data_IF_822947118994
#
_entry.id   IF_822947118994
#
_cell.length_a   1.000
_cell.length_b   1.000
_cell.length_c   1.000
_cell.angle_alpha   90.00
_cell.angle_beta   90.00
_cell.angle_gamma   90.00
#
_symmetry.space_group_name_H-M   'P 1'
#
loop_
_entity.id
_entity.type
_entity.pdbx_description
1 polymer ?
#
# COMPACT_ATOMS: atom_id res chain seq x y z
N UNK A 1 -5.43 17.56 19.01
CA UNK A 1 -6.35 18.82 19.80
C UNK A 1 -7.41 19.09 18.64
N UNK A 2 -8.96 19.32 18.55
CA UNK A 2 -9.56 19.48 17.93
C UNK A 2 -10.64 20.67 18.56
N UNK A 3 -10.99 21.89 18.42
CA UNK A 3 -11.58 23.09 18.44
C UNK A 3 -12.52 23.27 17.60
N UNK A 4 -13.84 23.48 18.01
CA UNK A 4 -14.86 24.07 16.95
C UNK A 4 -15.74 25.20 17.98
N UNK A 5 -15.36 26.07 17.12
CA UNK A 5 -16.50 27.30 18.36
C UNK A 5 -17.22 27.98 17.27
N UNK A 6 -18.38 28.83 18.08
CA UNK A 6 -19.74 28.92 16.67
C UNK A 6 -19.49 30.62 17.57
N UNK A 7 -19.22 31.64 17.29
CA UNK A 7 -20.04 33.01 17.94
C UNK A 7 -21.68 32.91 17.95
N UNK A 8 -22.24 33.72 19.10
CA UNK A 8 -23.30 33.97 19.46
C UNK A 8 -23.52 35.12 19.34
N UNK A 9 -24.28 35.96 18.35
CA UNK A 9 -24.66 37.66 18.65
C UNK A 9 -25.60 38.07 19.05
N UNK A 10 -25.79 39.61 19.28
CA UNK A 10 -27.28 39.83 20.05
C UNK A 10 -28.13 40.45 18.10
N UNK A 11 -28.63 41.14 18.51
CA UNK A 11 -29.58 41.79 17.16
C UNK A 11 -28.90 43.06 16.97
N UNK A 12 -27.77 43.19 17.49
CA UNK A 12 -27.14 44.49 16.94
C UNK A 12 -25.84 44.26 16.16
N UNK A 13 -25.78 42.88 16.10
CA UNK A 13 -24.52 42.51 15.28
C UNK A 13 -23.16 41.75 16.15
N UNK A 14 -23.47 42.39 17.60
CA UNK A 14 -22.05 42.05 18.74
C UNK A 14 -22.21 40.29 18.97
N UNK A 15 -21.20 39.92 19.10
CA UNK A 15 -21.01 38.77 19.54
C UNK A 15 -21.01 38.75 21.23
N UNK A 16 -21.84 37.89 21.79
CA UNK A 16 -22.02 38.13 23.41
C UNK A 16 -21.78 36.62 24.08
N UNK A 17 -21.36 35.56 23.36
CA UNK A 17 -21.33 34.76 23.96
C UNK A 17 -20.25 33.80 22.42
N UNK A 18 -19.41 32.84 23.48
CA UNK A 18 -19.24 31.52 22.23
C UNK A 18 -19.59 30.64 22.58
N UNK A 19 -19.45 29.38 22.06
CA UNK A 19 -19.91 28.10 22.00
C UNK A 19 -18.81 27.52 21.66
N UNK A 20 -18.10 26.11 22.02
CA UNK A 20 -17.52 25.46 21.51
C UNK A 20 -17.33 24.15 22.27
N UNK A 21 -16.82 23.26 21.74
CA UNK A 21 -16.41 22.00 22.06
C UNK A 21 -14.75 22.21 21.75
N UNK A 22 -14.46 21.00 22.90
CA UNK A 22 -12.52 20.82 22.74
C UNK A 22 -12.64 19.46 22.64
N UNK A 23 -12.06 18.73 21.81
CA UNK A 23 -12.22 17.39 21.41
C UNK A 23 -10.68 17.02 21.52
N UNK A 24 -10.44 15.91 22.38
CA UNK A 24 -8.97 15.61 22.56
C UNK A 24 -8.83 14.66 21.52
N UNK A 25 -8.78 14.38 19.84
CA UNK A 25 -8.16 13.56 19.05
C UNK A 25 -6.29 13.13 19.17
N UNK A 26 -5.59 13.73 20.42
CA UNK A 26 -4.52 13.78 19.98
C UNK A 26 -4.03 11.80 19.51
N UNK A 27 -4.39 10.74 19.91
CA UNK A 27 -4.25 9.35 19.73
C UNK A 27 -4.56 9.22 18.26
N UNK A 28 -5.78 9.61 18.23
CA UNK A 28 -5.70 9.53 16.62
C UNK A 28 -5.07 9.78 15.78
N UNK A 29 -4.67 11.70 15.80
CA UNK A 29 -3.82 12.00 14.85
C UNK A 29 -2.13 11.08 15.26
N UNK A 30 -1.88 10.78 16.01
CA UNK A 30 -0.48 10.16 16.40
C UNK A 30 -0.58 8.89 15.29
N UNK A 31 -1.84 7.73 15.26
CA UNK A 31 -1.71 6.80 14.79
C UNK A 31 -2.14 7.28 13.39
N UNK A 32 -2.81 8.27 12.21
CA UNK A 32 -2.75 8.64 11.62
C UNK A 32 -1.24 9.61 10.97
N UNK A 33 -0.59 9.65 11.54
CA UNK A 33 0.53 10.39 11.13
C UNK A 33 1.45 9.08 11.05
N UNK A 34 1.87 8.49 11.89
CA UNK A 34 2.17 7.29 12.21
C UNK A 34 2.42 6.22 10.64
N UNK A 35 0.89 6.17 10.68
CA UNK A 35 0.62 5.36 9.30
C UNK A 35 0.84 6.19 7.87
N UNK A 36 0.59 7.14 7.50
CA UNK A 36 1.21 8.15 6.67
C UNK A 36 2.70 7.68 6.46
N UNK A 37 3.62 8.46 7.68
CA UNK A 37 4.84 8.15 7.57
C UNK A 37 5.29 6.68 7.19
N UNK A 38 4.85 5.85 7.47
CA UNK A 38 5.50 4.24 7.52
C UNK A 38 4.79 4.19 5.69
N UNK A 39 4.04 4.53 5.36
CA UNK A 39 3.15 4.27 3.67
C UNK A 39 4.23 5.20 2.63
N UNK A 40 4.65 6.17 3.18
CA UNK A 40 5.63 7.19 2.29
C UNK A 40 6.70 6.45 2.51
N UNK A 41 7.43 5.82 3.57
CA UNK A 41 8.68 5.06 3.68
C UNK A 41 8.53 3.71 2.40
N UNK A 42 7.41 3.43 2.87
CA UNK A 42 7.06 1.90 1.90
C UNK A 42 7.18 2.90 0.45
N UNK A 43 6.58 3.75 0.02
CA UNK A 43 6.73 4.07 -1.25
C UNK A 43 8.12 4.44 -1.58
N UNK A 44 8.80 5.37 -1.34
CA UNK A 44 10.17 5.69 -1.21
C UNK A 44 10.72 4.44 -1.40
N UNK A 45 10.66 3.43 -0.88
CA UNK A 45 11.68 2.25 -0.77
C UNK A 45 11.41 1.35 -2.43
N UNK A 46 9.89 0.89 -2.44
CA UNK A 46 9.49 0.26 -3.88
C UNK A 46 9.89 1.24 -4.64
N UNK A 47 9.81 2.60 -5.09
CA UNK A 47 10.25 2.80 -6.16
C UNK A 47 11.97 2.89 -6.47
N UNK A 48 12.65 3.33 -5.49
CA UNK A 48 13.86 3.35 -5.45
C UNK A 48 14.82 1.76 -5.28
N UNK A 49 14.08 0.78 -5.24
CA UNK A 49 14.63 -0.32 -4.95
C UNK A 49 15.21 -0.95 -6.40
N UNK A 50 16.32 -1.11 -7.21
CA UNK A 50 16.68 -2.21 -8.63
C UNK A 50 16.30 -3.50 -8.16
N UNK A 51 15.86 -3.90 -7.26
CA UNK A 51 14.90 -5.58 -7.22
C UNK A 51 13.27 -5.47 -7.55
N UNK A 52 12.48 -6.46 -8.34
CA UNK A 52 11.17 -6.81 -8.17
C UNK A 52 11.10 -7.04 -7.17
N UNK A 53 10.18 -6.99 -6.04
CA UNK A 53 9.05 -7.49 -4.93
C UNK A 53 7.72 -7.96 -5.65
N UNK A 54 6.74 -8.65 -4.96
CA UNK A 54 5.37 -8.44 -5.02
C UNK A 54 5.25 -9.58 -3.82
N UNK A 55 3.75 -9.13 -3.37
CA UNK A 55 3.05 -9.74 -2.33
C UNK A 55 1.89 -10.56 -2.71
N UNK A 56 1.94 -11.55 -2.44
CA UNK A 56 0.65 -12.20 -3.05
C UNK A 56 -0.34 -13.32 -1.59
N UNK A 57 -1.50 -13.76 -2.51
CA UNK A 57 -1.84 -14.21 -1.50
C UNK A 57 -2.20 -15.82 -2.14
N UNK A 58 -1.24 -16.99 -1.68
CA UNK A 58 -0.91 -18.05 -1.65
C UNK A 58 -2.52 -19.04 -2.00
N UNK A 59 -3.73 -18.45 -1.02
CA UNK A 59 -4.68 -19.33 -1.11
C UNK A 59 -5.64 -18.58 -2.37
N UNK A 60 -5.73 -17.55 -2.66
CA UNK A 60 -6.36 -17.41 -3.72
C UNK A 60 -5.84 -16.93 -5.29
N UNK A 61 -4.53 -16.74 -5.26
CA UNK A 61 -3.59 -17.23 -6.37
C UNK A 61 -3.91 -15.28 -6.89
N UNK A 62 -3.52 -14.22 -5.61
CA UNK A 62 -3.69 -13.04 -5.95
C UNK A 62 -2.67 -12.40 -5.71
N UNK A 63 -2.22 -11.60 -6.17
CA UNK A 63 -1.28 -10.32 -5.79
C UNK A 63 -2.00 -9.24 -4.94
N UNK A 64 -1.17 -8.91 -4.49
CA UNK A 64 -2.12 -7.84 -3.66
C UNK A 64 -1.26 -6.54 -3.88
N UNK A 65 0.39 -6.79 -3.61
CA UNK A 65 0.99 -5.68 -4.41
C UNK A 65 2.44 -6.01 -5.31
N UNK A 66 2.51 -5.43 -6.24
CA UNK A 66 4.23 -5.48 -7.26
C UNK A 66 4.67 -4.08 -7.13
N UNK A 67 5.78 -4.17 -7.23
CA UNK A 67 6.77 -3.23 -6.94
C UNK A 67 6.98 -2.33 -8.61
N UNK A 68 6.92 -0.56 -9.00
CA UNK A 68 6.74 -0.48 -9.75
C UNK A 68 8.25 -0.93 -10.93
N UNK A 69 9.25 -1.30 -10.08
CA UNK A 69 10.42 -1.98 -10.90
C UNK A 69 10.23 -3.43 -11.99
N UNK A 70 9.02 -4.01 -11.53
CA UNK A 70 8.50 -4.89 -12.31
C UNK A 70 8.49 -4.23 -14.34
N UNK A 71 7.54 -3.51 -14.16
CA UNK A 71 7.60 -2.56 -15.35
C UNK A 71 9.15 -2.32 -15.75
N UNK A 72 10.05 -1.51 -15.15
CA UNK A 72 11.24 -1.25 -15.80
C UNK A 72 11.81 -2.66 -15.86
N UNK A 73 12.04 -3.23 -15.01
CA UNK A 73 12.83 -5.17 -15.32
C UNK A 73 12.14 -5.82 -16.14
N UNK A 74 11.00 -6.49 -16.44
CA UNK A 74 10.25 -7.22 -17.29
C UNK A 74 9.90 -6.83 -18.40
N UNK A 75 9.64 -5.58 -18.64
CA UNK A 75 8.80 -4.44 -19.60
C UNK A 75 7.30 -5.16 -19.60
N UNK A 76 6.71 -5.55 -18.64
CA UNK A 76 5.14 -5.58 -18.96
C UNK A 76 4.80 -4.54 -18.08
N UNK A 77 3.54 -4.47 -18.12
CA UNK A 77 2.61 -3.81 -17.51
C UNK A 77 2.02 -4.57 -16.28
N UNK A 78 1.81 -3.58 -14.80
CA UNK A 78 1.36 -4.55 -12.91
C UNK A 78 0.10 -5.04 -13.64
N UNK A 79 -0.85 -3.98 -14.01
CA UNK A 79 -1.88 -4.22 -14.65
C UNK A 79 -2.42 -5.69 -14.96
N UNK A 80 -1.54 -5.74 -16.05
CA UNK A 80 -1.97 -7.36 -16.16
C UNK A 80 -1.65 -8.85 -15.61
N UNK A 81 -0.50 -8.32 -14.52
CA UNK A 81 -0.01 -9.18 -14.21
C UNK A 81 -1.08 -9.50 -12.32
N UNK A 82 -1.86 -8.60 -12.19
CA UNK A 82 -2.89 -8.30 -11.50
C UNK A 82 -4.29 -9.29 -11.63
N UNK A 83 -4.37 -8.72 -13.14
CA UNK A 83 -5.37 -9.81 -14.18
C UNK A 83 -5.15 -10.98 -13.99
N UNK A 84 -3.90 -11.71 -14.24
CA UNK A 84 -3.30 -12.60 -14.71
C UNK A 84 -2.06 -13.18 -13.45
N UNK A 85 -2.15 -13.57 -12.34
CA UNK A 85 -0.79 -13.53 -11.52
C UNK A 85 0.00 -14.69 -11.98
N UNK A 86 -0.32 -15.47 -12.32
CA UNK A 86 0.73 -16.63 -13.02
C UNK A 86 1.22 -16.18 -14.29
N UNK A 87 1.10 -14.59 -15.52
CA UNK A 87 1.26 -14.44 -16.65
C UNK A 87 2.91 -13.96 -16.68
N UNK A 88 3.77 -13.87 -15.25
CA UNK A 88 4.97 -13.95 -15.05
C UNK A 88 5.44 -15.53 -15.45
N UNK A 89 4.96 -16.58 -15.66
CA UNK A 89 5.45 -17.53 -16.07
C UNK A 89 5.96 -17.84 -17.43
N UNK A 90 5.33 -17.17 -18.36
CA UNK A 90 5.53 -16.88 -19.53
C UNK A 90 6.98 -16.37 -19.91
N UNK A 91 7.25 -15.51 -19.04
CA UNK A 91 8.58 -15.16 -19.18
C UNK A 91 9.90 -16.28 -18.30
N UNK A 92 9.51 -17.04 -18.16
CA UNK A 92 10.93 -17.83 -17.71
C UNK A 92 10.62 -19.07 -18.67
N UNK A 93 12.09 -19.39 -18.65
CA UNK A 93 12.33 -20.36 -19.68
C UNK A 93 11.47 -21.90 -19.53
N UNK A 94 10.98 -22.89 -20.50
CA UNK A 94 9.77 -23.66 -20.49
C UNK A 94 10.70 -24.42 -19.57
N UNK A 95 11.82 -25.15 -19.80
CA UNK A 95 12.34 -26.12 -18.45
C UNK A 95 12.48 -25.59 -16.91
N UNK A 96 12.30 -24.43 -16.86
CA UNK A 96 12.55 -24.21 -15.03
C UNK A 96 10.94 -23.59 -14.51
N UNK A 97 10.25 -23.83 -15.25
CA UNK A 97 8.78 -23.45 -15.35
C UNK A 97 8.15 -24.13 -14.08
N UNK A 98 8.51 -25.71 -14.10
CA UNK A 98 8.09 -26.88 -13.38
C UNK A 98 8.21 -26.59 -11.98
N UNK A 99 10.08 -25.79 -12.00
CA UNK A 99 10.34 -25.72 -10.14
C UNK A 99 9.85 -24.87 -10.34
N UNK A 100 9.65 -23.39 -10.77
CA UNK A 100 9.19 -21.91 -10.10
C UNK A 100 7.84 -22.63 -9.94
N UNK A 101 6.79 -23.36 -10.18
CA UNK A 101 5.42 -23.99 -9.76
C UNK A 101 5.20 -24.21 -8.44
N UNK A 102 6.34 -25.16 -8.47
CA UNK A 102 6.63 -26.01 -7.35
C UNK A 102 7.31 -24.98 -6.14
N UNK A 103 8.22 -24.22 -6.02
CA UNK A 103 8.01 -23.66 -5.15
C UNK A 103 7.22 -22.38 -4.74
N UNK A 104 6.18 -21.76 -5.72
CA UNK A 104 5.53 -21.56 -5.50
C UNK A 104 3.94 -22.17 -4.48
N UNK A 105 3.58 -23.26 -4.87
CA UNK A 105 3.03 -24.16 -4.12
C UNK A 105 3.57 -24.44 -2.74
N UNK A 106 4.69 -24.63 -2.60
CA UNK A 106 5.03 -24.25 -0.75
C UNK A 106 4.78 -23.08 -0.06
N UNK A 107 4.24 -22.20 -0.54
CA UNK A 107 4.17 -20.85 0.12
C UNK A 107 2.68 -21.09 0.76
N UNK A 108 2.68 -20.92 1.94
CA UNK A 108 1.45 -21.41 2.62
C UNK A 108 0.53 -19.91 3.47
N UNK A 109 1.61 -19.24 3.44
CA UNK A 109 1.45 -17.53 3.99
C UNK A 109 1.71 -16.60 2.90
N UNK A 110 1.68 -15.44 3.09
CA UNK A 110 1.46 -14.12 2.20
C UNK A 110 3.59 -14.24 2.37
N UNK A 111 4.12 -13.63 1.16
CA UNK A 111 5.85 -14.08 0.90
C UNK A 111 5.89 -13.17 0.51
N UNK A 112 7.33 -12.07 0.60
CA UNK A 112 7.36 -11.31 -0.28
C UNK A 112 8.41 -11.64 -1.28
N UNK A 113 8.34 -12.22 -2.61
CA UNK A 113 9.84 -12.52 -3.52
C UNK A 113 9.95 -11.61 -3.52
N UNK A 114 11.06 -11.74 -4.01
CA UNK A 114 12.16 -10.33 -4.31
C UNK A 114 12.92 -11.55 -5.65
N UNK A 115 13.11 -10.58 -6.48
CA UNK A 115 14.15 -11.34 -7.71
C UNK A 115 15.06 -9.96 -7.76
N UNK A 116 16.13 -10.08 -7.76
CA UNK A 116 17.58 -9.26 -8.48
C UNK A 116 17.40 -9.94 -10.02
N UNK A 117 17.56 -8.99 -11.04
CA UNK A 117 17.62 -8.55 -12.04
C UNK A 117 18.93 -9.54 -12.42
#
# INVERSE_FOLDING_TARGET
MSITGKPIFNEEGKVIQLFGTILNITERKEIETALQESQEIFSQLAENIDSVFWVNDPQNNQIFYISPSYERIWGYQRDELYKSPHSFLDTIYPEDRPKVVEALANFTENVIIVFDG
#
